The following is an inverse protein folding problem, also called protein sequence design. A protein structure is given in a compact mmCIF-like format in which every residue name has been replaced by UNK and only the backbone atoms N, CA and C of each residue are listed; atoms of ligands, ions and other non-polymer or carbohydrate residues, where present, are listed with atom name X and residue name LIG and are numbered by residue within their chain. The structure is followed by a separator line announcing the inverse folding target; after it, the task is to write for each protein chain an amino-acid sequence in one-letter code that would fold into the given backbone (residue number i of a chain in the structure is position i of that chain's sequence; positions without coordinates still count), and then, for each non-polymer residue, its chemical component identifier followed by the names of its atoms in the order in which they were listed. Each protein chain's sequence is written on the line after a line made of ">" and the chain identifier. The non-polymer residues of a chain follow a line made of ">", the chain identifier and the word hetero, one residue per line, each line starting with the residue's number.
data_IF_774745893264
#
_entry.id   IF_774745893264
#
_cell.length_a   1.000
_cell.length_b   1.000
_cell.length_c   1.000
_cell.angle_alpha   90.00
_cell.angle_beta   90.00
_cell.angle_gamma   90.00
#
_symmetry.space_group_name_H-M   'P 1'
#
loop_
_entity.id
_entity.type
_entity.pdbx_description
1 polymer ?
#
# COMPACT_ATOMS: atom_id res chain seq x y z
N UNK A 1 3.15 -7.19 -19.78
CA UNK A 1 4.01 -6.10 -19.92
C UNK A 1 3.57 -5.22 -18.55
N UNK A 2 4.93 -4.69 -17.77
CA UNK A 2 4.95 -4.05 -16.84
C UNK A 2 4.49 -2.81 -16.86
N UNK A 3 3.87 -2.58 -15.36
CA UNK A 3 3.39 -1.06 -14.99
C UNK A 3 4.41 -0.08 -15.04
N UNK A 4 3.76 1.17 -16.10
CA UNK A 4 4.45 2.34 -15.94
C UNK A 4 5.48 2.33 -14.64
N UNK A 5 6.77 2.73 -14.40
CA UNK A 5 8.15 2.49 -13.30
C UNK A 5 9.14 3.95 -14.05
N UNK A 6 9.84 4.45 -12.97
CA UNK A 6 10.67 5.21 -12.78
C UNK A 6 12.00 4.52 -13.21
N UNK A 7 12.04 2.96 -13.41
CA UNK A 7 13.33 2.22 -13.54
C UNK A 7 13.51 2.04 -14.96
N UNK A 8 12.81 2.17 -15.54
CA UNK A 8 12.65 2.38 -17.62
C UNK A 8 12.36 0.47 -17.80
N UNK A 9 11.87 0.04 -16.79
CA UNK A 9 11.90 -1.53 -16.62
C UNK A 9 10.77 -2.11 -17.73
N UNK A 10 10.60 -2.93 -18.59
CA UNK A 10 9.40 -3.21 -19.17
C UNK A 10 8.67 -4.46 -19.38
N UNK A 11 9.75 -5.49 -18.24
CA UNK A 11 9.63 -7.25 -18.62
C UNK A 11 9.25 -6.81 -17.05
N UNK A 12 7.56 -7.48 -16.96
CA UNK A 12 7.21 -7.68 -15.63
C UNK A 12 8.06 -8.26 -14.38
N UNK A 13 8.61 -9.66 -14.91
CA UNK A 13 9.72 -10.21 -13.93
C UNK A 13 10.53 -8.85 -13.66
N UNK A 14 11.22 -8.55 -14.19
CA UNK A 14 12.77 -7.51 -14.14
C UNK A 14 11.95 -7.00 -12.64
N UNK A 15 10.86 -6.03 -13.32
CA UNK A 15 10.36 -4.66 -12.79
C UNK A 15 9.96 -5.58 -11.05
N UNK A 16 9.28 -7.00 -10.85
CA UNK A 16 8.87 -7.54 -9.69
C UNK A 16 10.32 -7.55 -9.34
N UNK A 17 11.47 -7.74 -9.68
CA UNK A 17 12.62 -8.56 -9.05
C UNK A 17 13.47 -7.37 -8.25
N UNK A 18 13.26 -5.73 -9.57
CA UNK A 18 14.09 -4.75 -8.65
C UNK A 18 12.94 -4.18 -7.61
N UNK A 19 11.40 -4.08 -8.02
CA UNK A 19 10.50 -3.76 -6.82
C UNK A 19 11.11 -4.74 -5.34
N UNK A 20 10.95 -5.83 -5.13
CA UNK A 20 11.03 -6.75 -4.25
C UNK A 20 13.06 -6.64 -3.32
N UNK A 21 13.97 -6.03 -4.34
CA UNK A 21 14.65 -5.75 -3.68
C UNK A 21 15.02 -4.16 -3.68
N UNK A 22 14.54 -3.58 -4.27
CA UNK A 22 14.08 -1.92 -3.60
C UNK A 22 13.62 -1.73 -2.18
N UNK A 23 12.18 -2.08 -2.31
CA UNK A 23 11.51 -2.13 -1.37
C UNK A 23 11.96 -2.93 0.21
N UNK A 24 12.69 -4.17 0.05
CA UNK A 24 12.93 -4.62 0.78
C UNK A 24 14.39 -3.88 1.56
N UNK A 25 15.19 -3.57 0.85
CA UNK A 25 16.40 -2.13 1.48
C UNK A 25 15.68 -1.60 1.75
N UNK A 26 14.81 -0.72 1.42
CA UNK A 26 13.54 1.06 2.41
C UNK A 26 13.28 0.50 3.51
N UNK A 27 12.45 -0.99 3.94
CA UNK A 27 11.52 -1.38 5.00
C UNK A 27 12.64 -1.21 5.94
N UNK A 28 14.26 -1.78 5.51
CA UNK A 28 15.09 -2.22 6.86
C UNK A 28 15.38 -0.72 7.11
N UNK A 29 15.70 0.46 6.23
CA UNK A 29 16.15 1.78 6.51
C UNK A 29 14.73 2.30 7.39
N UNK A 30 13.30 1.57 7.35
CA UNK A 30 12.21 2.14 8.01
C UNK A 30 12.34 2.13 8.79
N UNK A 31 12.66 0.67 9.67
CA UNK A 31 13.22 0.02 10.75
C UNK A 31 14.30 0.87 11.59
N UNK A 32 15.38 0.86 11.03
CA UNK A 32 16.96 1.25 11.24
C UNK A 32 16.67 2.56 11.46
N UNK A 33 15.83 3.08 11.20
CA UNK A 33 16.12 4.93 11.37
C UNK A 33 14.45 5.32 12.44
N UNK A 34 14.08 3.95 12.52
CA UNK A 34 12.66 4.15 13.92
C UNK A 34 11.66 5.25 13.07
N UNK A 35 11.72 5.66 12.00
CA UNK A 35 11.14 6.18 11.25
C UNK A 35 8.93 5.94 11.51
N UNK A 36 8.92 4.50 11.90
CA UNK A 36 7.41 4.49 11.86
C UNK A 36 6.96 4.23 13.10
N UNK A 37 8.09 4.58 14.26
CA UNK A 37 7.96 5.06 15.33
C UNK A 37 7.08 6.27 15.93
N UNK A 38 7.30 7.71 14.39
CA UNK A 38 7.08 8.72 14.88
C UNK A 38 5.56 8.57 14.11
N UNK A 39 5.12 7.99 13.07
CA UNK A 39 3.78 7.64 12.76
C UNK A 39 2.38 6.70 13.57
N UNK A 40 1.66 7.71 13.44
CA UNK A 40 0.03 6.86 13.89
C UNK A 40 -0.22 5.83 13.60
N UNK A 41 -0.22 4.66 14.93
CA UNK A 41 -0.81 3.31 13.91
C UNK A 41 -2.22 3.20 13.60
N UNK A 42 -2.75 2.70 12.98
CA UNK A 42 -3.83 2.37 11.93
C UNK A 42 -4.43 3.18 11.52
N UNK A 43 -3.65 4.48 10.75
CA UNK A 43 -4.24 5.09 9.95
C UNK A 43 -4.03 4.98 8.55
N UNK A 44 -5.10 5.34 7.78
CA UNK A 44 -4.19 5.16 6.20
C UNK A 44 -3.29 6.14 5.65
N UNK A 45 -3.27 7.40 6.75
CA UNK A 45 -2.53 8.35 6.16
C UNK A 45 -1.05 7.47 6.70
N UNK A 46 -0.73 7.18 7.57
CA UNK A 46 0.80 6.45 7.83
C UNK A 46 0.50 5.12 6.67
N UNK A 47 0.30 4.55 5.63
CA UNK A 47 0.12 3.15 5.46
C UNK A 47 0.52 4.39 3.82
N UNK A 48 0.24 5.70 3.16
CA UNK A 48 0.27 6.41 2.53
C UNK A 48 1.98 6.57 2.67
N UNK A 49 2.33 7.30 3.82
CA UNK A 49 4.06 7.60 4.13
C UNK A 49 4.83 6.13 3.58
N UNK A 50 4.20 5.03 4.89
CA UNK A 50 4.92 4.12 4.15
C UNK A 50 5.17 3.55 2.52
N UNK A 51 3.83 3.40 2.20
CA UNK A 51 3.60 3.47 0.43
C UNK A 51 4.98 4.07 0.02
N UNK A 52 4.50 5.68 0.37
CA UNK A 52 5.46 6.62 -0.95
C UNK A 52 7.33 6.49 -0.37
N UNK A 53 7.51 5.99 0.69
CA UNK A 53 9.33 5.55 1.16
C UNK A 53 9.34 4.60 0.53
N UNK A 54 8.51 3.51 0.62
CA UNK A 54 8.87 2.04 -0.40
C UNK A 54 9.15 2.04 -1.68
N UNK A 55 8.10 2.89 -2.25
CA UNK A 55 8.01 2.70 -3.66
C UNK A 55 8.26 4.10 -4.63
N UNK A 56 9.13 4.89 -4.00
CA UNK A 56 8.85 6.62 -4.62
C UNK A 56 9.85 6.47 -5.55
N UNK A 57 10.93 5.24 -5.54
CA UNK A 57 12.06 5.29 -6.46
C UNK A 57 11.77 4.64 -7.58
N UNK A 58 10.29 3.98 -7.28
CA UNK A 58 9.88 2.96 -8.41
C UNK A 58 8.89 3.73 -9.16
N UNK A 59 8.00 4.04 -8.72
CA UNK A 59 6.49 4.36 -9.13
C UNK A 59 6.38 5.90 -9.18
N UNK A 60 5.76 6.74 -9.64
CA UNK A 60 5.03 8.04 -9.72
C UNK A 60 3.96 8.16 -8.43
N UNK A 61 3.11 7.06 -8.55
CA UNK A 61 1.91 6.89 -7.99
C UNK A 61 2.56 6.84 -6.59
N UNK A 62 3.67 6.57 -6.26
CA UNK A 62 3.90 6.05 -4.45
C UNK A 62 3.41 6.73 -3.33
N UNK A 63 2.46 6.06 -2.70
CA UNK A 63 1.58 6.68 -1.28
C UNK A 63 0.41 7.66 -2.08
N UNK A 64 0.37 7.44 -3.16
CA UNK A 64 -1.17 8.05 -4.08
C UNK A 64 -1.89 6.87 -3.71
N UNK A 65 -3.91 7.31 -4.09
CA UNK A 65 -4.41 6.22 -4.12
C UNK A 65 -4.97 6.27 -5.48
N UNK A 66 -4.98 4.63 -5.51
CA UNK A 66 -5.10 4.12 -7.22
C UNK A 66 -6.62 5.08 -7.73
N UNK A 67 -6.46 5.22 -9.36
CA UNK A 67 -7.15 5.41 -9.98
C UNK A 67 -7.86 4.58 -11.07
N UNK A 68 -7.96 3.58 -10.60
CA UNK A 68 -8.70 2.42 -11.37
C UNK A 68 -8.75 1.35 -10.56
N UNK A 69 -9.98 0.38 -11.16
CA UNK A 69 -10.30 -0.33 -10.53
C UNK A 69 -9.21 -1.91 -10.04
N UNK A 70 -9.16 -2.77 -9.45
CA UNK A 70 -8.50 -3.81 -9.21
C UNK A 70 -8.89 -5.05 -9.72
N UNK A 71 -8.47 -6.36 -9.97
CA UNK A 71 -8.59 -7.55 -9.23
C UNK A 71 -7.55 -8.03 -9.24
N UNK A 72 -8.01 -9.83 -8.07
CA UNK A 72 -6.76 -10.61 -8.50
C UNK A 72 -7.76 -11.64 -8.24
N UNK A 73 -7.42 -12.65 -9.61
CA UNK A 73 -8.28 -14.08 -9.82
C UNK A 73 -9.29 -13.19 -10.33
N UNK A 74 -10.53 -14.03 -9.21
CA UNK A 74 -12.09 -13.84 -9.63
C UNK A 74 -12.60 -12.53 -8.02
N UNK A 75 -11.68 -12.46 -7.26
CA UNK A 75 -11.67 -11.41 -6.12
C UNK A 75 -11.50 -9.99 -6.89
N UNK A 76 -12.14 -9.08 -6.74
CA UNK A 76 -12.50 -7.62 -7.13
C UNK A 76 -12.20 -6.77 -5.76
N UNK A 77 -11.36 -6.17 -5.63
CA UNK A 77 -11.45 -4.97 -4.64
C UNK A 77 -12.04 -4.09 -4.46
N UNK A 78 -11.93 -3.42 -3.53
CA UNK A 78 -13.25 -1.77 -3.28
C UNK A 78 -12.98 -1.45 -4.32
N UNK A 79 -14.46 -1.30 -5.27
CA UNK A 79 -14.91 -0.29 -6.43
C UNK A 79 -14.53 1.03 -5.96
N UNK A 80 -13.76 1.61 -7.33
CA UNK A 80 -12.98 3.15 -7.27
C UNK A 80 -13.96 3.97 -6.58
N UNK A 81 -15.16 4.11 -7.45
CA UNK A 81 -16.01 5.15 -6.51
C UNK A 81 -16.41 4.89 -4.88
N UNK A 82 -16.29 3.79 -4.66
CA UNK A 82 -16.60 3.97 -2.92
C UNK A 82 -14.96 3.82 -2.13
N UNK A 83 -13.74 3.84 -3.29
CA UNK A 83 -12.74 3.51 -2.51
C UNK A 83 -12.36 4.64 -0.98
N UNK A 84 -12.38 5.84 -1.55
CA UNK A 84 -12.80 7.14 -0.38
C UNK A 84 -13.66 6.82 0.96
N UNK A 85 -14.67 6.74 0.92
CA UNK A 85 -15.71 6.50 2.18
C UNK A 85 -15.28 5.10 2.63
N UNK A 86 -14.69 4.19 1.96
CA UNK A 86 -14.26 2.96 2.47
C UNK A 86 -12.91 2.97 3.62
N UNK A 87 -11.63 3.64 2.72
CA UNK A 87 -10.69 4.06 3.79
C UNK A 87 -11.69 5.08 4.99
N UNK A 88 -12.33 5.38 4.88
CA UNK A 88 -12.55 7.15 5.76
C UNK A 88 -13.43 6.23 7.44
N UNK A 89 -13.80 5.09 6.74
CA UNK A 89 -14.45 4.50 7.50
C UNK A 89 -13.77 3.62 8.30
N UNK A 90 -12.51 3.07 7.44
CA UNK A 90 -11.80 2.02 8.25
C UNK A 90 -10.97 2.65 9.55
N UNK A 91 -10.44 4.04 8.75
CA UNK A 91 -9.91 4.67 10.02
C UNK A 91 -10.65 5.37 11.47
N UNK A 92 -12.37 5.05 11.13
CA UNK A 92 -12.61 5.23 12.45
C UNK A 92 -12.83 3.87 13.32
N UNK A 93 -12.64 2.76 12.67
CA UNK A 93 -12.96 1.37 13.29
C UNK A 93 -11.74 1.07 14.31
N UNK A 94 -12.47 0.44 15.44
CA UNK A 94 -12.01 0.47 16.77
C UNK A 94 -10.37 -0.27 16.38
N UNK A 95 -9.79 -0.28 17.39
CA UNK A 95 -8.19 -0.88 16.98
C UNK A 95 -8.12 -1.52 19.20
N UNK A 96 -8.69 -1.29 19.73
CA UNK A 96 -8.27 -1.60 21.38
C UNK A 96 -8.03 -3.33 21.53
N UNK A 97 -8.21 -4.28 20.83
CA UNK A 97 -7.98 -5.81 21.31
C UNK A 97 -7.47 -6.73 20.05
N UNK A 98 -6.90 -7.56 19.84
CA UNK A 98 -6.12 -8.75 18.80
C UNK A 98 -7.68 -8.60 17.67
N UNK A 99 -8.41 -8.81 18.23
CA UNK A 99 -9.81 -8.89 17.26
C UNK A 99 -10.21 -7.78 16.28
N UNK A 100 -10.20 -7.31 16.95
CA UNK A 100 -10.60 -5.65 16.63
C UNK A 100 -9.34 -5.13 15.52
N UNK A 101 -8.23 -5.19 15.79
CA UNK A 101 -6.86 -5.12 14.96
C UNK A 101 -7.20 -5.76 13.49
N UNK A 102 -7.40 -7.05 13.63
CA UNK A 102 -7.32 -8.07 13.05
C UNK A 102 -8.55 -7.70 11.68
N UNK A 103 -9.58 -7.39 12.19
CA UNK A 103 -10.90 -6.87 11.39
C UNK A 103 -10.50 -5.88 11.09
N UNK A 104 -9.94 -4.81 11.51
CA UNK A 104 -9.51 -3.53 10.57
C UNK A 104 -8.59 -3.73 9.44
N UNK A 105 -7.21 -4.74 9.65
CA UNK A 105 -6.41 -5.04 8.84
C UNK A 105 -7.40 -5.79 7.53
N UNK A 106 -8.09 -6.46 7.41
CA UNK A 106 -8.85 -7.21 6.52
C UNK A 106 -9.63 -6.49 5.97
N UNK A 107 -10.85 -5.60 6.48
CA UNK A 107 -11.06 -4.43 5.64
C UNK A 107 -10.35 -3.20 4.89
N UNK A 108 -8.98 -3.14 5.35
CA UNK A 108 -7.86 -2.22 4.71
C UNK A 108 -7.18 -3.51 3.68
N UNK A 109 -6.91 -4.11 3.20
CA UNK A 109 -6.73 -5.36 2.59
C UNK A 109 -7.74 -6.01 1.61
N UNK A 110 -8.87 -5.60 1.88
CA UNK A 110 -9.83 -6.03 0.70
C UNK A 110 -10.17 -4.30 0.20
N UNK A 111 -9.88 -3.41 0.94
CA UNK A 111 -10.16 -1.74 0.21
C UNK A 111 -9.03 -1.89 -1.01
N UNK A 112 -7.82 -2.30 -0.67
CA UNK A 112 -6.37 -2.32 -1.29
C UNK A 112 -6.21 -1.31 -2.41
N UNK A 113 -5.90 -0.11 -1.60
CA UNK A 113 -6.13 1.20 -1.64
C UNK A 113 -4.89 1.71 -2.84
N UNK A 114 -3.84 1.10 -3.60
CA UNK A 114 -2.69 1.59 -3.95
C UNK A 114 -2.90 0.31 -5.61
N UNK A 115 -2.13 1.66 -6.25
CA UNK A 115 -2.10 0.38 -7.68
C UNK A 115 -0.97 -0.49 -7.29
N UNK A 116 -0.26 -1.00 -6.70
CA UNK A 116 0.66 -1.78 -6.31
C UNK A 116 1.20 -1.80 -4.89
N UNK A 117 2.03 -2.86 -4.69
CA UNK A 117 2.60 -2.73 -3.44
C UNK A 117 1.17 -2.84 -2.27
N UNK A 118 0.23 -3.62 -2.07
CA UNK A 118 -0.56 -3.48 -1.04
C UNK A 118 -0.29 -3.99 -0.05
#
# INVERSE_FOLDING_TARGET
>A
MALENKLGLTSSANLAREEERISKKKAVELFEKSILDTLPAGKFSTLQVIHKYLFEDIYDFAGELRTVNIAKGNFRFAPLIYLQAALENIDKMPQLNFDEIVEKYVEMNIAHPFRDGN
#
